data_IF_883731472612
#
_entry.id   IF_883731472612
#
_cell.length_a   1.000
_cell.length_b   1.000
_cell.length_c   1.000
_cell.angle_alpha   90.00
_cell.angle_beta   90.00
_cell.angle_gamma   90.00
#
_symmetry.space_group_name_H-M   'P 1'
#
loop_
_entity.id
_entity.type
_entity.pdbx_description
1 polymer ?
#
# COMPACT_ATOMS: atom_id res chain seq x y z
N UNK A 1 -18.85 38.47 -36.67
CA UNK A 1 -18.94 39.58 -36.52
C UNK A 1 -20.60 39.98 -36.16
N UNK A 2 -20.94 40.08 -34.84
CA UNK A 2 -22.43 40.39 -34.84
C UNK A 2 -22.27 40.54 -33.13
N UNK A 3 -22.60 41.75 -32.57
CA UNK A 3 -22.55 41.89 -31.56
C UNK A 3 -23.41 41.85 -30.13
N UNK A 4 -22.89 41.89 -29.17
CA UNK A 4 -23.45 42.09 -28.28
C UNK A 4 -24.08 43.54 -27.46
N UNK A 5 -25.36 43.45 -27.33
CA UNK A 5 -26.08 44.74 -26.43
C UNK A 5 -27.33 44.04 -25.48
N UNK A 6 -27.14 44.46 -24.25
CA UNK A 6 -27.71 44.07 -23.01
C UNK A 6 -28.63 45.37 -22.49
N UNK A 7 -29.66 45.45 -22.37
CA UNK A 7 -30.55 46.15 -21.49
C UNK A 7 -31.60 46.18 -20.61
N UNK A 8 -31.18 46.35 -19.81
CA UNK A 8 -32.77 46.51 -18.62
C UNK A 8 -34.16 46.68 -18.56
N UNK A 9 -34.87 46.11 -17.79
CA UNK A 9 -35.40 47.13 -17.14
C UNK A 9 -36.65 46.35 -15.98
N UNK A 10 -36.74 47.28 -14.84
CA UNK A 10 -37.03 47.06 -13.40
C UNK A 10 -38.42 47.05 -13.28
N UNK A 11 -39.03 46.26 -12.42
CA UNK A 11 -40.22 47.00 -11.52
C UNK A 11 -41.26 44.87 -11.16
N UNK A 12 -41.85 45.22 -10.04
CA UNK A 12 -42.00 45.95 -9.21
C UNK A 12 -43.14 44.91 -8.27
N UNK A 13 -42.63 44.84 -6.73
CA UNK A 13 -44.00 44.31 -5.39
C UNK A 13 -44.59 44.20 -5.56
N UNK A 14 -44.84 43.16 -4.83
CA UNK A 14 -46.36 42.85 -3.46
C UNK A 14 -46.23 42.19 -2.24
N UNK A 15 -46.62 42.79 -1.24
CA UNK A 15 -46.33 43.10 -0.13
C UNK A 15 -47.54 42.43 0.79
N UNK A 16 -47.47 41.48 2.29
CA UNK A 16 -47.84 40.74 2.64
C UNK A 16 -49.48 41.04 3.11
N UNK A 17 -50.24 39.72 3.77
CA UNK A 17 -50.02 40.30 5.25
C UNK A 17 -50.34 39.19 6.24
N UNK A 18 -50.20 39.27 7.61
CA UNK A 18 -49.89 38.56 8.81
C UNK A 18 -51.63 38.15 9.72
N UNK A 19 -51.39 37.07 10.56
CA UNK A 19 -52.30 36.90 11.41
C UNK A 19 -53.37 35.48 11.40
N UNK A 20 -53.28 34.88 12.59
CA UNK A 20 -53.52 34.93 13.95
C UNK A 20 -53.29 33.83 14.78
N UNK A 21 -53.46 33.99 16.14
CA UNK A 21 -52.96 32.73 17.00
C UNK A 21 -54.76 32.27 17.64
N UNK A 22 -55.31 31.61 18.16
CA UNK A 22 -54.81 31.78 19.67
C UNK A 22 -55.34 30.51 20.37
N UNK A 23 -54.51 30.65 21.94
CA UNK A 23 -54.10 30.21 22.99
C UNK A 23 -55.19 29.03 23.58
N UNK A 24 -54.90 28.49 24.62
CA UNK A 24 -54.93 27.69 25.82
C UNK A 24 -55.87 26.54 26.11
N UNK A 25 -55.71 25.97 26.72
CA UNK A 25 -56.14 25.68 28.12
C UNK A 25 -54.44 24.21 28.77
N UNK A 26 -54.93 25.17 30.31
CA UNK A 26 -54.38 24.15 31.17
C UNK A 26 -54.48 23.11 31.39
N UNK A 27 -54.18 22.21 32.39
CA UNK A 27 -54.33 21.18 33.71
C UNK A 27 -54.92 19.42 33.66
N UNK A 28 -54.81 18.57 34.14
CA UNK A 28 -53.84 18.64 35.37
C UNK A 28 -53.35 16.72 35.22
N UNK A 29 -52.22 16.97 36.51
CA UNK A 29 -52.12 15.94 37.27
C UNK A 29 -53.04 15.31 38.54
N UNK A 30 -52.74 13.52 38.36
CA UNK A 30 -53.09 13.18 39.51
C UNK A 30 -52.73 11.57 39.74
N UNK A 31 -51.81 11.64 40.66
CA UNK A 31 -51.66 10.66 41.40
C UNK A 31 -52.30 9.38 41.45
N UNK A 32 -51.87 8.34 41.60
CA UNK A 32 -52.53 7.18 42.66
C UNK A 32 -51.38 6.11 42.78
N UNK A 33 -51.03 6.55 44.03
CA UNK A 33 -49.95 5.84 45.02
C UNK A 33 -51.19 5.01 45.64
N UNK A 34 -51.08 3.84 45.94
CA UNK A 34 -51.48 2.30 47.29
C UNK A 34 -50.52 1.62 46.99
N UNK A 35 -49.63 1.98 48.25
CA UNK A 35 -49.22 0.54 49.31
C UNK A 35 -49.95 -0.29 49.76
N UNK A 36 -49.61 -1.28 49.85
CA UNK A 36 -48.92 -2.47 51.08
C UNK A 36 -48.71 -3.65 50.75
N UNK A 37 -47.35 -4.06 51.07
CA UNK A 37 -46.44 -4.69 52.32
C UNK A 37 -47.60 -6.29 52.62
N UNK A 38 -46.15 -6.51 53.14
CA UNK A 38 -46.10 -7.81 54.12
C UNK A 38 -45.91 -9.38 53.51
N UNK A 39 -45.23 -10.19 53.67
CA UNK A 39 -45.05 -10.74 54.59
C UNK A 39 -45.22 -12.39 55.05
N UNK A 40 -44.69 -13.45 54.80
CA UNK A 40 -43.49 -14.34 55.85
C UNK A 40 -43.84 -15.71 54.63
N UNK A 41 -42.54 -16.18 54.49
CA UNK A 41 -42.26 -17.27 55.11
C UNK A 41 -42.92 -18.48 55.53
N UNK A 42 -42.43 -19.31 55.24
CA UNK A 42 -42.67 -21.16 56.48
C UNK A 42 -41.82 -22.17 55.23
N UNK A 43 -40.83 -22.56 55.19
CA UNK A 43 -40.27 -23.77 56.19
C UNK A 43 -41.45 -25.18 56.37
N UNK A 44 -41.80 -26.38 56.03
CA UNK A 44 -40.55 -27.49 56.16
C UNK A 44 -40.80 -28.90 55.37
N UNK A 45 -39.99 -29.36 54.43
CA UNK A 45 -39.43 -30.81 54.59
C UNK A 45 -40.46 -32.13 55.08
N UNK A 46 -40.25 -33.69 54.59
CA UNK A 46 -39.54 -34.05 53.83
C UNK A 46 -40.06 -35.49 53.47
N UNK A 47 -39.48 -36.65 53.13
CA UNK A 47 -39.49 -37.85 52.36
C UNK A 47 -39.97 -38.27 50.93
N UNK A 48 -39.32 -39.21 50.13
CA UNK A 48 -38.02 -40.06 50.69
C UNK A 48 -38.08 -40.88 49.12
N UNK A 49 -36.81 -41.59 49.17
CA UNK A 49 -36.15 -42.83 47.77
C UNK A 49 -36.31 -42.75 46.58
N UNK A 50 -35.31 -42.43 45.73
CA UNK A 50 -34.60 -43.61 45.27
C UNK A 50 -33.48 -43.31 44.35
N UNK A 51 -32.44 -43.84 44.30
CA UNK A 51 -31.16 -44.27 43.81
C UNK A 51 -30.53 -43.84 42.29
N UNK A 52 -29.84 -43.15 41.60
CA UNK A 52 -29.14 -43.70 40.41
C UNK A 52 -27.24 -42.79 40.97
N UNK A 53 -26.73 -43.66 40.37
CA UNK A 53 -25.10 -43.47 40.16
C UNK A 53 -24.48 -42.01 40.18
N UNK A 54 -23.27 -42.59 40.93
CA UNK A 54 -22.10 -42.28 41.31
C UNK A 54 -21.51 -42.09 40.45
N UNK A 55 -20.92 -40.89 38.97
CA UNK A 55 -20.03 -41.31 37.86
C UNK A 55 -19.46 -39.74 37.35
N UNK A 56 -19.00 -39.23 38.78
CA UNK A 56 -18.45 -38.09 37.77
C UNK A 56 -16.36 -38.47 38.91
N UNK A 57 -15.52 -37.36 38.20
CA UNK A 57 -14.14 -37.79 38.42
C UNK A 57 -13.42 -38.79 37.76
N UNK A 58 -13.14 -38.06 36.24
CA UNK A 58 -12.16 -38.37 35.39
C UNK A 58 -11.77 -38.06 34.79
N UNK A 59 -12.92 -37.50 33.77
CA UNK A 59 -12.78 -36.48 32.62
C UNK A 59 -12.51 -35.15 32.71
N UNK A 60 -12.69 -34.40 33.95
CA UNK A 60 -12.46 -33.12 34.74
C UNK A 60 -11.03 -32.88 35.34
N UNK A 61 -10.26 -34.44 34.98
CA UNK A 61 -8.92 -34.00 35.82
C UNK A 61 -8.14 -33.74 34.40
N UNK A 62 -8.65 -35.01 33.65
CA UNK A 62 -7.78 -34.40 32.18
C UNK A 62 -8.12 -33.15 31.63
N UNK A 63 -8.65 -32.72 31.35
CA UNK A 63 -8.92 -31.16 30.88
C UNK A 63 -8.65 -30.00 31.88
N UNK A 64 -8.43 -30.52 32.98
CA UNK A 64 -7.40 -29.67 34.46
C UNK A 64 -6.23 -29.54 33.58
N UNK A 65 -5.59 -30.70 33.98
CA UNK A 65 -3.98 -30.89 33.34
C UNK A 65 -3.78 -30.31 31.95
N UNK A 66 -4.79 -30.58 30.96
CA UNK A 66 -4.11 -29.97 29.34
C UNK A 66 -4.09 -28.18 29.53
N UNK A 67 -5.59 -28.03 30.27
CA UNK A 67 -6.35 -26.15 30.42
C UNK A 67 -4.56 -26.04 31.32
N UNK A 68 -4.27 -26.50 32.52
CA UNK A 68 -3.00 -25.91 33.51
C UNK A 68 -1.71 -25.98 32.21
N UNK A 69 -1.82 -27.08 31.58
CA UNK A 69 -0.35 -27.00 30.28
C UNK A 69 -0.44 -25.61 29.43
N UNK A 70 -2.13 -25.65 28.98
CA UNK A 70 -2.06 -24.10 27.84
C UNK A 70 -1.70 -23.24 28.70
N UNK A 71 -2.51 -22.87 29.80
CA UNK A 71 -2.14 -21.77 30.40
C UNK A 71 -0.95 -21.83 31.14
N UNK A 72 0.24 -22.80 30.94
CA UNK A 72 1.72 -22.54 31.46
C UNK A 72 2.36 -22.31 30.33
N UNK A 73 1.99 -23.24 29.09
CA UNK A 73 2.63 -22.60 27.94
C UNK A 73 2.53 -21.04 27.60
N UNK A 74 1.03 -20.52 27.90
CA UNK A 74 0.25 -19.51 27.27
C UNK A 74 1.32 -18.80 28.49
N UNK A 75 1.54 -18.75 29.79
CA UNK A 75 2.16 -17.93 30.71
C UNK A 75 3.33 -17.86 30.82
N UNK A 76 4.26 -18.94 29.95
CA UNK A 76 5.44 -18.74 29.64
C UNK A 76 5.50 -18.18 28.33
N UNK A 77 5.33 -17.95 27.41
CA UNK A 77 5.13 -17.12 26.27
C UNK A 77 4.58 -15.53 27.04
N UNK A 78 3.97 -15.11 27.68
CA UNK A 78 3.49 -13.96 28.19
C UNK A 78 5.17 -13.97 29.36
N UNK A 79 5.64 -14.44 29.87
CA UNK A 79 6.98 -14.57 30.87
C UNK A 79 8.10 -14.07 29.81
N UNK A 80 8.06 -14.76 28.62
CA UNK A 80 9.12 -14.58 27.99
C UNK A 80 8.63 -12.96 27.28
N UNK A 81 7.68 -12.37 26.52
CA UNK A 81 7.54 -10.85 26.88
C UNK A 81 7.59 -9.74 27.70
N UNK A 82 8.18 -10.40 28.64
CA UNK A 82 8.41 -9.58 29.60
C UNK A 82 9.96 -8.99 29.84
N UNK A 83 10.86 -9.73 28.40
CA UNK A 83 12.29 -9.26 28.38
C UNK A 83 11.98 -8.37 27.30
N UNK A 84 12.01 -6.84 27.68
CA UNK A 84 11.39 -5.88 25.98
C UNK A 84 12.32 -6.27 25.12
N UNK A 85 13.66 -6.73 24.65
CA UNK A 85 13.89 -6.68 23.57
C UNK A 85 13.63 -8.05 23.02
N UNK A 86 13.29 -9.14 23.68
CA UNK A 86 12.96 -10.42 22.67
C UNK A 86 11.62 -10.61 22.05
N UNK A 87 10.61 -8.94 22.64
CA UNK A 87 9.25 -8.72 21.98
C UNK A 87 9.73 -8.53 20.95
N UNK A 88 10.48 -7.16 21.04
CA UNK A 88 10.69 -6.80 19.28
C UNK A 88 11.28 -8.08 18.30
N UNK A 89 12.01 -8.54 18.71
CA UNK A 89 12.43 -9.62 18.11
C UNK A 89 11.31 -10.87 17.60
N UNK A 90 10.85 -11.04 18.47
CA UNK A 90 9.09 -12.07 18.28
C UNK A 90 8.57 -11.25 17.23
N UNK A 91 8.13 -9.90 17.48
CA UNK A 91 7.10 -9.02 16.73
C UNK A 91 7.96 -9.20 15.27
N UNK A 92 9.03 -8.58 15.00
CA UNK A 92 9.69 -8.27 13.62
C UNK A 92 9.75 -10.09 12.92
N UNK A 93 10.45 -10.87 13.87
CA UNK A 93 10.66 -11.99 12.57
C UNK A 93 9.71 -13.10 12.81
N UNK A 94 9.32 -13.63 13.80
CA UNK A 94 8.26 -14.23 13.92
C UNK A 94 6.68 -14.50 13.49
N UNK A 95 6.30 -13.43 14.16
CA UNK A 95 4.48 -12.79 14.44
C UNK A 95 4.00 -12.94 13.12
N UNK A 96 4.70 -12.31 11.83
CA UNK A 96 4.70 -12.34 10.35
C UNK A 96 4.40 -13.72 9.50
N UNK A 97 3.23 -13.74 9.29
CA UNK A 97 3.47 -15.39 8.70
C UNK A 97 4.38 -15.35 6.98
N UNK A 98 4.56 -13.51 6.56
CA UNK A 98 5.60 -14.38 5.56
C UNK A 98 6.62 -14.36 5.77
N UNK A 99 6.98 -13.91 7.09
CA UNK A 99 8.76 -14.06 8.06
C UNK A 99 8.88 -15.77 7.69
N UNK A 100 8.31 -16.56 7.23
CA UNK A 100 8.80 -18.47 6.42
C UNK A 100 9.51 -18.24 5.47
N UNK A 101 9.77 -16.23 5.03
CA UNK A 101 10.33 -16.69 3.46
C UNK A 101 11.87 -15.93 4.13
N UNK A 102 11.95 -15.37 5.15
CA UNK A 102 13.35 -15.15 6.14
C UNK A 102 14.47 -16.09 5.54
N UNK A 103 14.41 -16.96 5.86
CA UNK A 103 15.82 -17.93 5.64
C UNK A 103 16.14 -18.17 4.16
N UNK A 104 15.46 -17.75 3.16
CA UNK A 104 15.83 -17.76 1.80
C UNK A 104 16.93 -16.55 1.46
N UNK A 105 16.66 -15.61 2.48
CA UNK A 105 17.87 -14.51 2.02
C UNK A 105 19.35 -14.91 2.46
N UNK A 106 19.77 -15.82 3.40
CA UNK A 106 21.25 -16.36 4.10
C UNK A 106 21.29 -17.41 2.86
N UNK A 107 20.38 -18.14 2.74
CA UNK A 107 20.49 -19.35 1.65
C UNK A 107 20.87 -18.54 0.15
N UNK A 108 20.73 -17.46 -0.15
CA UNK A 108 20.86 -17.02 -1.29
C UNK A 108 22.30 -16.36 -1.10
N UNK A 109 23.07 -16.26 -0.29
CA UNK A 109 24.38 -15.94 0.28
C UNK A 109 25.09 -16.90 -0.12
N UNK A 110 24.38 -18.29 0.63
CA UNK A 110 25.05 -19.81 0.79
C UNK A 110 25.67 -19.66 -0.90
N UNK A 111 24.18 -20.15 -1.31
CA UNK A 111 24.29 -20.46 -2.84
C UNK A 111 25.11 -19.78 -3.90
N UNK A 112 25.17 -18.69 -3.97
CA UNK A 112 25.90 -17.54 -4.45
C UNK A 112 27.89 -17.87 -4.65
N UNK A 113 28.02 -18.74 -3.09
CA UNK A 113 29.80 -18.70 -2.99
C UNK A 113 29.31 -20.59 -3.30
N UNK A 114 28.48 -21.09 -3.46
CA UNK A 114 28.65 -22.84 -3.47
C UNK A 114 28.06 -23.30 -4.65
N UNK A 115 27.88 -22.67 -5.40
CA UNK A 115 26.82 -22.96 -6.64
C UNK A 115 27.14 -22.65 -8.16
N UNK A 116 27.15 -21.46 -8.23
CA UNK A 116 27.25 -19.96 -8.97
C UNK A 116 25.91 -20.24 -10.13
N UNK A 117 25.35 -20.53 -9.73
CA UNK A 117 24.06 -20.63 -10.75
C UNK A 117 23.42 -19.37 -10.37
N UNK A 118 23.25 -18.54 -11.04
CA UNK A 118 22.96 -17.68 -10.61
C UNK A 118 21.26 -17.01 -10.79
N UNK A 119 20.72 -18.23 -11.56
CA UNK A 119 19.35 -18.39 -11.79
C UNK A 119 18.53 -18.60 -10.23
N UNK A 120 19.10 -19.44 -9.24
CA UNK A 120 19.25 -20.04 -8.12
C UNK A 120 19.20 -18.58 -7.26
N UNK A 121 20.03 -18.05 -6.75
CA UNK A 121 20.63 -17.00 -6.47
C UNK A 121 19.50 -15.73 -6.43
N UNK A 122 19.08 -15.63 -7.63
CA UNK A 122 18.39 -14.04 -8.03
C UNK A 122 16.71 -14.82 -7.37
N UNK A 123 16.54 -15.95 -7.77
CA UNK A 123 15.19 -16.69 -6.89
C UNK A 123 15.14 -16.32 -5.35
N UNK A 124 16.29 -16.97 -4.94
CA UNK A 124 15.68 -17.01 -3.24
C UNK A 124 16.56 -15.70 -2.82
N UNK A 125 17.35 -14.93 -3.17
CA UNK A 125 17.64 -13.29 -2.86
C UNK A 125 16.22 -12.41 -2.81
N UNK A 126 14.99 -12.60 -4.31
CA UNK A 126 14.11 -12.46 -4.32
C UNK A 126 13.11 -12.73 -3.07
N UNK A 127 12.91 -13.80 -2.68
CA UNK A 127 11.73 -14.76 -1.83
C UNK A 127 12.61 -13.88 -0.68
N UNK A 128 13.99 -14.07 -0.33
CA UNK A 128 14.75 -13.21 1.15
C UNK A 128 13.85 -11.86 1.26
N UNK A 129 14.49 -11.15 0.37
CA UNK A 129 13.75 -9.56 0.21
C UNK A 129 12.59 -9.12 0.60
N UNK A 130 11.76 -10.37 -0.21
CA UNK A 130 9.80 -10.01 0.35
C UNK A 130 9.05 -9.72 1.65
N UNK A 131 10.40 -10.65 3.20
CA UNK A 131 9.49 -10.55 4.19
C UNK A 131 10.47 -9.12 4.85
N UNK A 132 11.42 -8.84 4.02
CA UNK A 132 12.35 -7.49 4.55
C UNK A 132 11.93 -6.25 4.40
N UNK A 133 11.42 -6.33 3.12
CA UNK A 133 10.50 -5.40 2.34
C UNK A 133 9.07 -4.87 3.24
N UNK A 134 8.60 -5.84 3.90
CA UNK A 134 7.13 -6.08 4.45
C UNK A 134 7.96 -5.48 6.05
N UNK A 135 8.85 -5.88 6.50
CA UNK A 135 8.75 -5.38 7.87
C UNK A 135 9.61 -4.05 7.68
N UNK A 136 10.17 -3.91 6.97
CA UNK A 136 10.82 -2.57 6.70
C UNK A 136 9.29 -1.41 6.23
N UNK A 137 8.55 -1.61 5.89
CA UNK A 137 7.02 -0.72 5.70
C UNK A 137 6.14 -0.78 7.34
N UNK A 138 6.25 -2.19 8.30
CA UNK A 138 6.05 -2.14 9.32
C UNK A 138 6.74 -1.36 10.20
N UNK A 139 7.84 -0.93 10.65
CA UNK A 139 8.70 -0.63 10.93
C UNK A 139 8.76 1.19 10.86
N UNK A 140 8.81 1.38 9.79
CA UNK A 140 8.25 2.93 9.09
C UNK A 140 7.31 3.58 9.40
N UNK A 141 6.02 2.82 9.61
CA UNK A 141 4.52 2.84 10.55
C UNK A 141 4.70 3.30 11.64
N UNK A 142 5.39 2.30 12.13
CA UNK A 142 5.56 1.96 14.04
C UNK A 142 6.34 3.63 14.31
N UNK A 143 7.28 3.49 13.47
CA UNK A 143 7.85 4.94 13.52
C UNK A 143 7.09 6.17 13.54
N UNK A 144 6.02 6.02 12.31
CA UNK A 144 5.27 6.99 12.14
C UNK A 144 4.59 7.85 13.39
N UNK A 145 3.79 6.76 14.26
CA UNK A 145 3.06 6.85 15.73
C UNK A 145 3.78 8.43 16.22
N UNK A 146 5.26 8.21 16.43
CA UNK A 146 5.63 9.03 17.20
C UNK A 146 6.26 10.25 16.76
N UNK A 147 6.45 10.96 15.26
CA UNK A 147 7.32 11.70 14.72
C UNK A 147 6.06 12.72 14.20
N UNK A 148 4.46 12.31 14.59
CA UNK A 148 3.63 13.55 14.26
C UNK A 148 3.21 13.65 12.54
N UNK A 149 2.47 14.07 11.90
CA UNK A 149 1.35 13.84 11.09
C UNK A 149 2.64 14.19 9.73
N UNK A 150 3.51 15.07 9.85
CA UNK A 150 4.03 15.69 8.71
C UNK A 150 5.15 14.75 8.55
N UNK A 151 6.38 14.54 9.59
CA UNK A 151 6.97 14.07 9.71
C UNK A 151 7.11 12.56 9.76
N UNK A 152 5.91 12.10 10.07
CA UNK A 152 5.31 10.43 9.70
C UNK A 152 4.96 10.47 8.18
N UNK A 153 4.17 11.07 7.98
CA UNK A 153 4.58 11.48 6.15
C UNK A 153 5.54 11.27 5.02
N UNK A 154 6.29 12.16 5.86
CA UNK A 154 7.79 11.93 5.28
C UNK A 154 8.74 10.82 4.67
N UNK A 155 8.62 9.86 6.33
CA UNK A 155 8.83 8.93 6.66
C UNK A 155 8.27 7.57 5.51
N UNK A 156 6.91 8.23 5.05
CA UNK A 156 6.48 7.05 5.30
C UNK A 156 6.36 7.29 3.81
N UNK A 157 6.65 8.31 2.95
CA UNK A 157 6.79 8.45 1.57
C UNK A 157 8.46 8.25 1.01
N UNK A 158 9.54 8.44 2.48
CA UNK A 158 10.77 7.52 1.54
C UNK A 158 10.75 6.72 2.03
N UNK A 159 10.17 5.98 3.42
CA UNK A 159 11.05 4.66 3.68
C UNK A 159 9.64 3.22 2.97
N UNK A 160 8.71 3.37 2.45
CA UNK A 160 7.69 3.21 2.27
C UNK A 160 8.05 2.37 1.21
N UNK A 161 8.52 3.04 -0.03
CA UNK A 161 9.36 2.33 -1.29
C UNK A 161 10.98 2.45 -1.21
N UNK A 162 11.45 2.33 0.48
CA UNK A 162 12.72 2.07 0.11
C UNK A 162 13.44 1.04 -0.59
N UNK A 163 12.77 -0.27 -0.35
CA UNK A 163 13.30 -1.40 -0.87
C UNK A 163 13.90 -1.38 -2.39
N UNK A 164 12.52 -0.57 -2.81
CA UNK A 164 13.00 -0.24 -4.56
C UNK A 164 13.59 0.51 -4.59
N UNK A 165 14.31 1.58 -3.70
CA UNK A 165 14.96 2.59 -4.10
C UNK A 165 16.56 1.89 -3.53
N UNK A 166 16.73 1.03 -2.52
CA UNK A 166 17.85 0.39 -2.46
C UNK A 166 18.62 -0.15 -3.57
N UNK A 167 17.12 -1.13 -3.76
CA UNK A 167 17.70 -1.79 -4.94
C UNK A 167 17.85 -0.97 -6.41
N UNK A 168 17.49 -0.08 -6.61
CA UNK A 168 17.47 0.98 -7.59
C UNK A 168 19.01 1.67 -7.17
N UNK A 169 19.36 2.08 -6.43
CA UNK A 169 20.44 2.38 -6.15
C UNK A 169 21.97 1.91 -6.17
N UNK A 170 21.23 0.47 -5.54
CA UNK A 170 22.66 -0.97 -5.67
C UNK A 170 22.72 -1.13 -7.57
N UNK A 171 21.53 -0.81 -8.45
CA UNK A 171 21.74 -1.25 -9.53
C UNK A 171 22.26 0.08 -10.32
N UNK A 172 22.03 1.12 -10.41
CA UNK A 172 22.60 2.17 -10.61
C UNK A 172 24.14 2.37 -10.47
N UNK A 173 24.55 2.07 -9.50
CA UNK A 173 25.94 2.04 -9.01
C UNK A 173 26.83 0.81 -9.80
N UNK A 174 26.55 0.06 -10.17
CA UNK A 174 26.60 -0.53 -11.29
C UNK A 174 26.48 -0.48 -12.60
N UNK A 175 26.23 0.10 -12.73
CA UNK A 175 25.89 0.97 -14.64
C UNK A 175 24.46 0.28 -14.88
N UNK A 176 23.73 -0.22 -13.77
CA UNK A 176 22.42 -1.07 -14.72
C UNK A 176 21.21 -0.15 -15.00
N UNK A 177 21.33 0.63 -15.41
CA UNK A 177 20.41 1.83 -15.93
C UNK A 177 19.35 1.20 -16.56
N UNK A 178 19.09 0.95 -17.27
CA UNK A 178 18.05 -0.14 -18.36
C UNK A 178 17.38 -1.18 -16.72
N UNK A 179 18.09 -2.13 -15.53
CA UNK A 179 17.26 -2.30 -14.84
C UNK A 179 16.70 -1.51 -13.64
N UNK A 180 17.25 -0.38 -13.70
CA UNK A 180 16.54 0.56 -12.81
C UNK A 180 15.27 1.09 -13.43
N UNK A 181 15.23 1.49 -14.63
CA UNK A 181 13.76 2.24 -15.29
C UNK A 181 13.27 1.11 -15.28
N UNK A 182 13.21 -0.53 -15.87
CA UNK A 182 12.67 -1.85 -16.06
C UNK A 182 11.82 -1.42 -14.43
N UNK A 183 12.60 -1.92 -13.55
CA UNK A 183 12.25 -2.42 -12.14
C UNK A 183 11.13 -0.91 -11.76
N UNK A 184 11.51 -0.25 -11.79
CA UNK A 184 10.92 1.05 -11.30
C UNK A 184 9.28 1.44 -12.13
N UNK A 185 9.30 0.70 -13.31
CA UNK A 185 8.06 1.31 -14.25
C UNK A 185 7.56 -0.08 -14.05
N UNK A 186 7.93 -1.30 -13.69
CA UNK A 186 7.43 -2.73 -13.60
C UNK A 186 6.76 -2.26 -12.32
N UNK A 187 7.38 -1.74 -11.11
CA UNK A 187 6.24 -1.42 -10.27
C UNK A 187 5.03 -0.64 -10.12
N UNK A 188 5.24 0.22 -11.05
CA UNK A 188 4.18 1.29 -11.14
C UNK A 188 2.77 0.38 -11.92
N UNK A 189 3.38 -0.45 -12.67
CA UNK A 189 2.23 -1.43 -13.74
C UNK A 189 1.58 -2.54 -12.85
N UNK A 190 2.86 -3.32 -11.87
CA UNK A 190 2.25 -4.11 -10.74
C UNK A 190 1.02 -3.82 -10.28
N UNK A 191 1.20 -2.30 -9.22
CA UNK A 191 0.13 -1.40 -8.62
C UNK A 191 -0.68 -1.20 -9.16
N UNK A 192 -0.92 -0.87 -10.39
CA UNK A 192 -1.93 -0.29 -11.26
C UNK A 192 -3.06 -1.13 -11.56
N UNK A 193 -2.65 -2.20 -12.60
CA UNK A 193 -3.29 -3.17 -12.92
C UNK A 193 -3.28 -4.44 -12.03
N UNK A 194 -2.18 -5.24 -11.85
CA UNK A 194 -2.24 -6.29 -10.81
C UNK A 194 -2.70 -5.92 -9.39
N UNK A 195 -1.85 -5.39 -8.89
CA UNK A 195 -3.07 -5.23 -7.17
C UNK A 195 -4.27 -5.05 -7.28
N UNK A 196 -4.50 -3.63 -8.28
CA UNK A 196 -5.49 -3.04 -7.88
C UNK A 196 -6.78 -4.36 -8.68
N UNK A 197 -6.35 -4.95 -9.58
CA UNK A 197 -7.08 -5.74 -10.41
C UNK A 197 -7.60 -6.95 -9.09
N UNK A 198 -6.47 -7.81 -8.87
CA UNK A 198 -6.82 -8.21 -7.86
C UNK A 198 -7.67 -7.96 -6.92
N UNK A 199 -7.17 -6.91 -6.45
CA UNK A 199 -8.25 -6.15 -4.86
C UNK A 199 -9.37 -6.09 -5.16
N UNK A 200 -10.34 -5.53 -6.75
CA UNK A 200 -11.03 -5.41 -7.67
C UNK A 200 -11.84 -6.90 -7.49
N UNK A 201 -11.40 -7.79 -7.84
CA UNK A 201 -11.86 -8.64 -8.31
C UNK A 201 -12.31 -9.58 -7.30
N UNK A 202 -11.27 -9.57 -6.07
CA UNK A 202 -11.43 -10.20 -4.94
C UNK A 202 -13.07 -9.48 -3.86
N UNK A 203 -12.30 -8.38 -4.06
CA UNK A 203 -13.76 -7.69 -2.88
C UNK A 203 -14.72 -7.84 -3.03
N UNK A 204 -15.05 -7.85 -5.18
CA UNK A 204 -16.11 -7.38 -5.72
C UNK A 204 -16.71 -8.97 -5.91
N UNK A 205 -16.10 -9.75 -5.21
CA UNK A 205 -16.55 -11.17 -5.53
C UNK A 205 -17.08 -12.34 -3.81
N UNK A 206 -16.42 -10.90 -2.91
CA UNK A 206 -16.54 -11.64 -1.73
C UNK A 206 -18.02 -10.42 -1.21
N UNK A 207 -18.02 -9.32 -1.98
CA UNK A 207 -19.09 -8.23 -1.78
C UNK A 207 -19.70 -8.33 -2.85
N UNK A 208 -20.21 -9.54 -3.82
CA UNK A 208 -21.22 -9.77 -4.79
C UNK A 208 -22.29 -9.23 -4.60
N UNK A 209 -22.75 -8.99 -3.52
CA UNK A 209 -24.16 -8.39 -3.44
C UNK A 209 -23.89 -6.44 -3.27
N UNK A 210 -23.14 -5.93 -3.33
CA UNK A 210 -22.75 -4.55 -2.98
C UNK A 210 -22.22 -3.89 -3.76
N UNK A 211 -21.90 -2.75 -4.41
CA UNK A 211 -21.39 -1.94 -5.10
C UNK A 211 -20.03 -1.22 -4.11
N UNK A 212 -18.83 -1.75 -4.26
CA UNK A 212 -17.92 -1.21 -3.31
C UNK A 212 -17.55 -0.20 -3.88
N UNK A 213 -17.46 1.16 -3.23
CA UNK A 213 -17.29 2.79 -3.03
C UNK A 213 -16.09 3.46 -2.85
N UNK A 214 -15.82 4.03 -3.30
CA UNK A 214 -14.35 4.82 -2.94
C UNK A 214 -14.24 6.42 -3.21
N UNK A 215 -13.78 7.20 -2.51
CA UNK A 215 -13.54 8.52 -2.77
C UNK A 215 -12.95 9.15 -3.78
N UNK A 216 -13.55 9.45 -5.11
CA UNK A 216 -13.54 9.91 -6.32
C UNK A 216 -12.15 11.12 -6.33
N UNK A 217 -12.25 11.97 -5.50
CA UNK A 217 -11.63 13.34 -5.40
C UNK A 217 -10.48 12.37 -5.05
N UNK A 218 -9.67 11.80 -4.50
CA UNK A 218 -8.79 11.10 -3.92
C UNK A 218 -7.77 10.68 -5.05
N UNK A 219 -9.19 9.41 -5.79
CA UNK A 219 -8.62 9.18 -7.16
C UNK A 219 -8.18 9.90 -8.09
N UNK A 220 -8.98 11.06 -8.11
CA UNK A 220 -8.73 12.14 -9.54
C UNK A 220 -6.98 12.62 -9.31
N UNK A 221 -7.10 13.06 -8.07
CA UNK A 221 -6.13 13.54 -7.62
C UNK A 221 -4.34 13.22 -7.96
N UNK A 222 -5.25 11.41 -7.68
CA UNK A 222 -3.33 10.57 -7.86
C UNK A 222 -3.44 10.22 -9.26
N UNK A 223 -4.56 10.12 -9.83
CA UNK A 223 -4.72 9.96 -11.60
C UNK A 223 -3.78 11.26 -12.30
N UNK A 224 -3.76 12.30 -11.42
CA UNK A 224 -3.62 13.38 -12.31
C UNK A 224 -2.30 13.86 -12.07
N UNK A 225 -1.48 13.46 -10.55
CA UNK A 225 -0.38 13.39 -10.89
C UNK A 225 0.69 12.15 -11.70
N UNK A 226 -0.30 10.70 -11.54
CA UNK A 226 0.90 9.69 -12.57
C UNK A 226 0.90 10.28 -14.12
N UNK A 227 -0.48 10.93 -14.47
CA UNK A 227 -0.18 11.62 -16.14
C UNK A 227 0.73 12.88 -16.24
N UNK A 228 0.91 13.33 -15.31
CA UNK A 228 1.84 13.98 -14.65
C UNK A 228 3.39 13.22 -15.25
N UNK A 229 3.67 12.61 -14.29
CA UNK A 229 4.94 11.86 -14.59
C UNK A 229 4.67 11.14 -15.87
N UNK A 230 3.67 10.53 -16.19
CA UNK A 230 3.62 10.19 -17.97
C UNK A 230 4.49 11.19 -18.84
N UNK A 231 3.95 12.46 -18.40
CA UNK A 231 4.55 13.60 -19.35
C UNK A 231 5.85 13.98 -19.27
N UNK A 232 6.37 13.82 -18.11
CA UNK A 232 8.20 13.83 -17.63
C UNK A 232 8.25 12.71 -18.12
N UNK A 233 8.22 11.80 -18.37
CA UNK A 233 8.45 10.49 -18.78
C UNK A 233 8.20 10.71 -20.43
N UNK A 234 8.02 10.60 -21.02
CA UNK A 234 7.32 10.80 -22.56
C UNK A 234 8.26 11.65 -23.33
N UNK A 235 8.45 12.95 -22.70
CA UNK A 235 9.45 13.94 -23.56
C UNK A 235 10.67 13.32 -24.50
N UNK A 236 11.74 12.88 -22.99
CA UNK A 236 12.51 12.76 -23.17
C UNK A 236 12.84 11.05 -24.37
N UNK A 237 11.63 10.33 -24.18
CA UNK A 237 11.88 9.13 -25.08
C UNK A 237 11.77 9.17 -26.41
N UNK A 238 10.37 9.83 -26.47
CA UNK A 238 10.01 10.99 -28.09
C UNK A 238 11.05 11.31 -28.31
N UNK A 239 12.31 12.14 -28.02
CA UNK A 239 12.58 12.96 -28.67
C UNK A 239 13.95 12.20 -28.95
N UNK A 240 14.09 10.90 -28.10
CA UNK A 240 15.30 9.75 -28.59
C UNK A 240 14.95 9.41 -29.37
N UNK A 241 13.66 8.80 -29.66
CA UNK A 241 13.01 7.81 -30.77
C UNK A 241 13.11 8.48 -32.24
N UNK A 242 12.50 9.92 -32.07
CA UNK A 242 12.40 10.70 -33.09
C UNK A 242 13.88 11.40 -34.01
N UNK A 243 14.89 11.40 -33.02
CA UNK A 243 16.58 12.03 -33.12
C UNK A 243 16.13 13.11 -33.77
N UNK A 244 15.17 13.99 -32.96
CA UNK A 244 15.20 15.48 -33.05
C UNK A 244 15.44 16.18 -31.73
N UNK A 245 16.30 15.95 -31.59
CA UNK A 245 16.98 16.69 -30.32
C UNK A 245 18.54 17.62 -30.93
N UNK A 246 18.05 18.54 -29.72
CA UNK A 246 19.48 19.60 -30.21
C UNK A 246 20.80 19.08 -30.60
N UNK A 247 20.82 18.29 -29.39
CA UNK A 247 22.62 18.08 -29.21
C UNK A 247 22.45 16.80 -28.65
N UNK A 248 22.66 15.87 -29.85
CA UNK A 248 22.68 14.07 -29.52
C UNK A 248 23.63 13.82 -28.44
N UNK A 249 22.26 12.94 -27.35
CA UNK A 249 22.28 12.44 -26.44
C UNK A 249 22.67 13.27 -25.14
N UNK A 250 22.64 14.34 -25.42
CA UNK A 250 22.59 15.23 -24.18
C UNK A 250 21.71 15.79 -23.77
N UNK A 251 20.85 16.70 -25.22
CA UNK A 251 19.48 17.18 -24.80
C UNK A 251 19.15 16.83 -23.96
N UNK A 252 18.39 15.47 -24.50
CA UNK A 252 17.53 14.21 -23.42
C UNK A 252 18.07 14.27 -22.19
N UNK A 253 18.99 13.96 -21.78
CA UNK A 253 20.04 13.67 -20.40
C UNK A 253 19.28 15.31 -19.55
N UNK A 254 19.43 16.20 -20.10
CA UNK A 254 19.10 17.47 -19.48
C UNK A 254 17.78 17.93 -19.61
N UNK A 255 17.62 17.36 -19.93
CA UNK A 255 15.71 17.34 -19.95
C UNK A 255 15.21 15.89 -19.18
N UNK A 256 15.80 15.34 -19.09
CA UNK A 256 15.54 13.82 -17.60
C UNK A 256 15.88 14.81 -16.60
N UNK A 257 16.73 15.45 -16.47
CA UNK A 257 16.99 15.97 -15.24
C UNK A 257 16.21 17.50 -14.82
N UNK A 258 16.10 18.23 -15.70
CA UNK A 258 15.21 19.36 -15.51
C UNK A 258 13.52 18.74 -15.24
N UNK A 259 12.90 17.80 -16.05
CA UNK A 259 11.80 16.79 -15.66
C UNK A 259 11.91 16.28 -14.42
N UNK A 260 12.55 15.77 -14.16
CA UNK A 260 12.72 15.18 -12.65
C UNK A 260 12.91 15.96 -11.82
N UNK A 261 13.63 17.45 -11.56
CA UNK A 261 13.42 18.23 -10.82
C UNK A 261 12.49 18.99 -10.48
N UNK A 262 11.37 19.17 -11.80
CA UNK A 262 9.90 19.53 -11.42
C UNK A 262 8.98 18.28 -10.93
N UNK A 263 9.24 17.58 -11.46
CA UNK A 263 8.53 16.16 -10.47
C UNK A 263 8.46 16.34 -9.27
N UNK A 264 9.98 16.01 -8.53
CA UNK A 264 9.78 16.41 -7.10
C UNK A 264 9.45 17.26 -6.34
N UNK A 265 9.46 18.78 -6.86
CA UNK A 265 9.19 20.00 -6.35
C UNK A 265 7.71 19.73 -6.61
N UNK A 266 7.05 19.22 -7.35
CA UNK A 266 5.25 19.00 -7.69
C UNK A 266 5.37 17.75 -6.80
N UNK A 267 5.90 16.68 -6.60
CA UNK A 267 5.26 15.58 -5.19
C UNK A 267 5.67 15.86 -4.01
N UNK A 268 6.98 17.21 -3.65
CA UNK A 268 6.52 18.08 -2.71
C UNK A 268 6.14 19.03 -2.32
N UNK A 269 5.28 19.65 -3.37
CA UNK A 269 4.14 20.41 -3.47
C UNK A 269 2.65 19.43 -2.94
N UNK A 270 2.87 18.68 -3.34
CA UNK A 270 1.44 17.54 -3.22
C UNK A 270 1.79 17.11 -2.22
N UNK A 271 2.89 16.52 -1.08
CA UNK A 271 2.77 15.94 0.12
C UNK A 271 2.71 17.11 1.29
N UNK A 272 3.43 18.56 1.25
CA UNK A 272 2.81 19.76 1.97
C UNK A 272 1.34 20.06 2.02
N UNK A 273 0.67 20.11 0.63
CA UNK A 273 -0.94 19.56 0.37
C UNK A 273 -1.94 19.18 1.05
N UNK A 274 -1.43 17.73 1.28
CA UNK A 274 -1.45 16.43 1.75
C UNK A 274 -1.49 16.61 3.05
N UNK A 275 -0.14 16.99 3.58
CA UNK A 275 -0.23 17.22 5.32
C UNK A 275 -0.95 17.97 5.67
N UNK A 276 -0.73 19.37 4.98
CA UNK A 276 -1.42 20.63 5.62
C UNK A 276 -3.27 20.26 5.65
N UNK A 277 -3.77 20.13 4.34
CA UNK A 277 -4.80 19.87 4.00
C UNK A 277 -5.91 18.78 4.78
N UNK A 278 -5.44 17.65 4.77
CA UNK A 278 -5.81 16.79 5.58
C UNK A 278 -5.93 16.63 7.50
N UNK A 279 -5.13 17.98 7.62
CA UNK A 279 -5.44 18.36 9.35
C UNK A 279 -6.41 19.21 9.32
N UNK A 280 -7.15 19.30 8.51
CA UNK A 280 -8.59 19.91 8.58
C UNK A 280 -9.68 19.22 8.08
N UNK A 281 -9.45 17.69 7.41
CA UNK A 281 -10.75 17.07 6.84
C UNK A 281 -10.64 16.22 7.80
N UNK A 282 -9.69 15.38 8.31
CA UNK A 282 -9.88 14.05 9.52
C UNK A 282 -9.04 15.25 10.81
N UNK A 283 -9.91 15.68 11.46
CA UNK A 283 -9.35 15.95 12.61
C UNK A 283 -10.54 14.96 13.04
N UNK A 284 -10.28 14.07 14.31
CA UNK A 284 -10.86 12.79 14.68
C UNK A 284 -12.16 13.13 14.23
N UNK A 285 -12.64 12.22 13.55
CA UNK A 285 -14.23 11.79 13.42
C UNK A 285 -15.01 11.85 14.47
N UNK A 286 -15.15 12.43 15.26
CA UNK A 286 -15.92 12.92 16.71
C UNK A 286 -16.58 13.98 16.82
N UNK A 287 -17.99 14.16 15.93
CA UNK A 287 -18.61 15.10 15.56
C UNK A 287 -20.05 14.69 15.03
N UNK A 288 -20.85 14.13 15.91
CA UNK A 288 -22.12 13.97 15.71
C UNK A 288 -22.23 12.99 15.20
N UNK A 289 -22.63 12.49 16.19
CA UNK A 289 -24.27 10.98 16.24
C UNK A 289 -24.46 9.97 15.23
N UNK A 290 -23.85 8.93 15.11
CA UNK A 290 -24.20 7.56 15.53
C UNK A 290 -24.06 6.70 16.75
N UNK A 291 -24.35 5.85 17.23
CA UNK A 291 -23.92 4.75 18.29
C UNK A 291 -24.16 3.54 17.63
N UNK A 292 -23.08 3.08 17.11
CA UNK A 292 -23.00 1.66 16.93
C UNK A 292 -21.39 1.05 17.32
N UNK A 293 -21.31 0.12 18.09
CA UNK A 293 -20.34 -0.38 18.58
C UNK A 293 -19.65 -1.25 17.72
N UNK A 294 -18.92 -0.28 17.20
CA UNK A 294 -17.94 -0.95 16.58
C UNK A 294 -16.42 0.22 16.42
N UNK A 295 -15.90 0.38 17.51
CA UNK A 295 -15.15 0.97 17.27
C UNK A 295 -13.78 0.56 16.64
N UNK A 296 -13.40 0.73 15.61
CA UNK A 296 -11.73 0.26 15.17
C UNK A 296 -10.92 0.55 16.07
N UNK A 297 -10.38 -0.60 16.76
CA UNK A 297 -9.39 -0.16 17.86
C UNK A 297 -8.58 0.74 17.21
N UNK A 298 -7.85 2.17 17.82
CA UNK A 298 -7.10 2.63 17.43
C UNK A 298 -5.83 2.12 18.03
N UNK A 299 -5.16 1.69 16.98
CA UNK A 299 -4.00 0.56 16.55
C UNK A 299 -2.69 1.26 17.75
N UNK A 300 -2.76 1.02 18.84
CA UNK A 300 -1.55 1.24 19.48
C UNK A 300 -0.27 0.56 19.10
N UNK A 301 1.00 1.36 19.20
CA UNK A 301 1.99 1.10 18.37
C UNK A 301 2.90 -0.07 19.50
N UNK A 302 3.22 -0.79 18.70
CA UNK A 302 3.74 -2.20 18.96
C UNK A 302 5.00 -2.07 19.27
N UNK A 303 5.76 -0.68 18.60
CA UNK A 303 7.46 -0.83 19.04
C UNK A 303 7.79 0.35 19.73
N UNK A 304 8.85 0.73 20.28
CA UNK A 304 9.51 1.57 20.95
C UNK A 304 9.42 2.70 20.00
N UNK A 305 9.63 3.54 19.99
CA UNK A 305 10.20 4.97 19.18
C UNK A 305 11.71 4.21 18.69
N UNK A 306 12.76 3.76 19.95
CA UNK A 306 13.79 3.77 19.35
C UNK A 306 14.21 2.29 18.52
N UNK A 307 13.45 1.40 19.37
CA UNK A 307 12.95 -0.37 19.49
C UNK A 307 12.52 -0.12 17.15
N UNK A 308 11.76 0.97 16.60
CA UNK A 308 11.27 0.97 15.44
C UNK A 308 12.61 1.49 14.50
N UNK A 309 12.98 3.05 15.61
CA UNK A 309 14.45 2.89 14.17
C UNK A 309 15.69 2.04 14.45
N UNK A 310 15.77 1.45 15.31
CA UNK A 310 17.08 0.43 15.15
C UNK A 310 16.70 -0.78 14.29
N UNK A 311 15.24 -1.19 14.73
CA UNK A 311 15.14 -2.31 13.03
C UNK A 311 14.69 -2.01 11.74
N UNK A 312 14.46 -0.12 12.15
CA UNK A 312 14.61 0.26 10.28
C UNK A 312 15.97 0.11 9.96
N UNK A 313 17.19 0.61 10.36
CA UNK A 313 18.26 0.42 10.36
C UNK A 313 18.90 -0.86 10.37
N UNK A 314 18.51 -2.00 10.59
CA UNK A 314 19.10 -3.40 10.84
C UNK A 314 18.28 -3.72 9.44
N UNK A 315 16.83 -3.76 8.85
CA UNK A 315 16.49 -4.66 7.93
C UNK A 315 16.43 -3.34 6.78
N UNK A 316 16.98 -2.23 6.93
CA UNK A 316 17.77 -1.30 5.89
C UNK A 316 18.75 -2.23 5.40
N UNK A 317 19.62 -2.34 6.23
CA UNK A 317 21.14 -2.91 6.26
C UNK A 317 20.92 -4.36 5.47
N UNK A 318 19.91 -5.51 6.13
CA UNK A 318 20.09 -6.60 5.03
C UNK A 318 19.33 -6.67 3.94
N UNK A 319 18.20 -5.52 3.76
CA UNK A 319 17.73 -5.44 2.23
C UNK A 319 18.55 -5.16 0.95
N UNK A 320 19.59 -4.15 1.82
CA UNK A 320 21.03 -3.39 0.97
C UNK A 320 21.63 -4.70 0.58
N UNK A 321 21.97 -5.78 1.99
CA UNK A 321 23.32 -7.02 0.94
C UNK A 321 22.26 -7.57 0.27
N UNK A 322 20.88 -8.30 0.41
CA UNK A 322 20.39 -9.05 -0.40
C UNK A 322 20.34 -8.12 -1.98
N UNK A 323 20.13 -6.81 -1.80
CA UNK A 323 19.89 -6.69 -3.46
C UNK A 323 21.25 -6.51 -3.64
N UNK A 324 22.48 -6.65 -3.25
CA UNK A 324 23.39 -6.33 -4.21
C UNK A 324 23.66 -8.08 -4.49
N UNK A 325 23.01 -9.27 -4.20
CA UNK A 325 23.35 -10.55 -4.90
C UNK A 325 22.21 -10.69 -5.68
N UNK A 326 21.10 -9.81 -5.65
CA UNK A 326 19.49 -9.99 -6.91
C UNK A 326 20.35 -9.56 -7.55
N UNK A 327 20.43 -8.04 -7.63
CA UNK A 327 21.15 -6.95 -9.01
C UNK A 327 22.13 -8.04 -9.57
N UNK A 328 23.37 -8.70 -8.81
CA UNK A 328 24.62 -9.07 -9.46
C UNK A 328 24.18 -10.37 -10.02
N UNK A 329 22.83 -11.06 -9.94
CA UNK A 329 22.31 -12.03 -10.25
C UNK A 329 21.06 -12.34 -11.45
N UNK A 330 21.15 -10.77 -11.89
CA UNK A 330 19.58 -10.67 -12.55
C UNK A 330 19.90 -11.49 -14.01
N UNK A 331 21.36 -10.88 -14.88
CA UNK A 331 21.91 -11.29 -16.15
C UNK A 331 21.84 -12.79 -16.25
N UNK A 332 22.56 -13.38 -14.82
CA UNK A 332 22.86 -14.75 -15.25
C UNK A 332 21.03 -15.48 -14.99
N UNK A 333 20.27 -14.57 -14.29
CA UNK A 333 19.41 -15.37 -14.22
C UNK A 333 18.27 -15.23 -15.77
N UNK A 334 18.35 -14.42 -16.53
CA UNK A 334 18.21 -14.04 -17.90
C UNK A 334 18.70 -15.60 -18.79
N UNK A 335 19.85 -15.60 -18.46
CA UNK A 335 21.07 -16.48 -19.12
C UNK A 335 19.96 -17.83 -18.67
N UNK A 336 20.01 -17.95 -17.60
CA UNK A 336 19.65 -19.16 -17.43
C UNK A 336 18.16 -19.77 -16.85
N UNK A 337 17.30 -18.89 -17.33
CA UNK A 337 15.71 -18.89 -17.92
C UNK A 337 14.90 -19.18 -19.37
N UNK A 338 16.12 -18.54 -19.84
CA UNK A 338 15.99 -18.14 -21.46
C UNK A 338 15.06 -16.90 -21.46
N UNK A 339 15.01 -15.60 -20.79
CA UNK A 339 13.86 -14.76 -20.16
C UNK A 339 15.04 -13.51 -20.53
N UNK A 340 14.09 -12.38 -21.43
CA UNK A 340 15.08 -11.40 -21.56
C UNK A 340 14.82 -10.50 -20.11
N UNK A 341 15.93 -9.95 -19.92
CA UNK A 341 16.39 -9.22 -18.89
C UNK A 341 14.99 -8.23 -18.27
N UNK A 342 14.67 -7.34 -19.36
CA UNK A 342 13.12 -6.83 -19.21
C UNK A 342 11.89 -7.55 -18.66
N UNK A 343 11.59 -8.49 -18.90
CA UNK A 343 10.71 -9.36 -18.19
C UNK A 343 10.72 -9.53 -17.35
N UNK A 344 12.06 -9.57 -16.66
CA UNK A 344 12.69 -10.26 -15.07
C UNK A 344 12.44 -8.79 -14.58
N UNK A 345 12.82 -7.56 -14.82
CA UNK A 345 13.26 -6.47 -14.53
C UNK A 345 11.27 -5.71 -14.17
N UNK A 346 10.60 -5.77 -15.38
CA UNK A 346 9.59 -5.22 -15.39
C UNK A 346 8.09 -6.04 -14.68
N UNK A 347 8.17 -7.21 -14.52
CA UNK A 347 7.35 -8.25 -13.80
C UNK A 347 7.69 -9.13 -13.18
N UNK A 348 9.13 -9.70 -13.14
CA UNK A 348 8.90 -10.55 -12.00
C UNK A 348 9.63 -10.09 -10.67
N UNK A 349 10.32 -8.95 -10.80
CA UNK A 349 11.07 -8.18 -9.67
C UNK A 349 9.92 -7.84 -9.02
N UNK A 350 8.89 -7.20 -9.48
CA UNK A 350 8.24 -6.29 -8.48
C UNK A 350 7.10 -7.09 -8.07
N UNK A 351 6.68 -8.23 -8.46
CA UNK A 351 5.51 -9.03 -8.01
C UNK A 351 5.90 -8.87 -7.01
N UNK A 352 7.25 -9.91 -6.72
CA UNK A 352 7.83 -10.43 -5.51
C UNK A 352 8.34 -9.27 -4.13
N UNK A 353 8.69 -8.08 -5.23
CA UNK A 353 9.33 -6.72 -3.83
C UNK A 353 8.26 -6.17 -3.48
N UNK A 354 7.07 -6.28 -4.06
CA UNK A 354 5.95 -5.53 -3.70
C UNK A 354 4.74 -6.55 -2.98
N UNK A 355 4.72 -7.97 -3.57
CA UNK A 355 4.29 -9.03 -2.96
C UNK A 355 3.59 -8.50 -1.65
N UNK A 356 3.99 -8.34 -0.56
CA UNK A 356 3.32 -7.91 1.04
C UNK A 356 2.37 -6.46 0.82
N UNK A 357 3.22 -5.79 -0.01
CA UNK A 357 1.90 -4.36 -0.58
C UNK A 357 0.49 -5.26 -1.21
N UNK A 358 0.75 -5.89 -2.10
CA UNK A 358 0.38 -6.73 -2.92
C UNK A 358 -1.14 -7.42 -1.84
N UNK A 359 -0.64 -7.68 -1.12
CA UNK A 359 -1.59 -8.83 -0.32
C UNK A 359 -2.33 -7.95 0.90
N UNK A 360 -1.70 -6.53 0.97
CA UNK A 360 -2.46 -5.71 2.11
C UNK A 360 -3.26 -5.18 1.41
N UNK A 361 -2.94 -4.55 -0.04
CA UNK A 361 -4.40 -3.81 -0.77
C UNK A 361 -5.41 -4.97 -0.87
N UNK A 362 -4.74 -6.12 -1.02
CA UNK A 362 -5.98 -7.26 -1.30
C UNK A 362 -7.10 -7.60 -0.13
N UNK A 363 -6.05 -7.87 1.02
CA UNK A 363 -7.14 -8.14 1.93
C UNK A 363 -7.84 -6.35 2.70
N UNK A 364 -7.13 -5.37 2.42
CA UNK A 364 -8.34 -4.25 2.83
C UNK A 364 -9.80 -4.14 1.60
N UNK A 365 -9.14 -4.48 0.50
CA UNK A 365 -10.89 -4.38 -0.43
C UNK A 365 -11.64 -5.81 0.03
N UNK A 366 -11.06 -6.74 0.58
CA UNK A 366 -12.14 -7.63 1.03
C UNK A 366 -12.41 -7.38 2.07
N UNK A 367 -12.16 -5.95 2.89
CA UNK A 367 -12.79 -6.09 4.00
C UNK A 367 -13.54 -4.40 3.63
N UNK A 368 -14.00 -3.95 2.34
CA UNK A 368 -14.60 -3.00 2.01
C UNK A 368 -14.20 -1.79 2.68
N UNK A 369 -12.62 -1.48 2.58
CA UNK A 369 -11.94 -0.45 2.78
C UNK A 369 -10.97 -0.02 1.41
N UNK A 370 -11.61 0.11 0.92
CA UNK A 370 -11.42 0.45 -0.77
C UNK A 370 -10.58 1.46 -0.99
N UNK A 371 -10.93 2.76 -0.13
CA UNK A 371 -10.11 3.71 0.36
C UNK A 371 -8.39 3.97 0.79
N UNK A 372 -8.18 2.55 1.59
CA UNK A 372 -6.99 2.32 1.62
C UNK A 372 -6.46 1.40 0.73
N UNK A 373 -7.23 0.46 -0.06
CA UNK A 373 -6.30 -0.27 -1.20
C UNK A 373 -6.01 0.74 -2.68
N UNK A 374 -6.97 1.58 -2.74
CA UNK A 374 -6.60 2.61 -3.79
C UNK A 374 -4.82 3.57 -3.19
N UNK A 375 -5.49 3.76 -1.87
CA UNK A 375 -4.19 4.24 -1.16
C UNK A 375 -2.42 3.61 -1.37
N UNK A 376 -3.14 2.15 -1.55
CA UNK A 376 -1.69 1.74 -1.26
C UNK A 376 -1.12 1.63 -2.92
N UNK A 377 -2.29 0.98 -3.47
CA UNK A 377 -1.81 0.66 -5.20
C UNK A 377 -1.48 2.15 -6.01
N UNK A 378 -2.28 3.20 -5.81
CA UNK A 378 -1.92 4.30 -6.82
C UNK A 378 -0.99 5.28 -5.76
N UNK A 379 -1.53 5.70 -4.33
CA UNK A 379 -0.55 6.48 -3.89
C UNK A 379 0.91 5.89 -3.98
N UNK A 380 1.27 4.27 -3.60
CA UNK A 380 2.69 3.83 -4.16
C UNK A 380 3.55 4.06 -5.61
N UNK A 381 2.28 4.00 -6.43
CA UNK A 381 2.57 4.03 -7.89
C UNK A 381 2.39 5.83 -7.93
N UNK A 382 2.01 6.58 -7.80
CA UNK A 382 2.27 8.11 -7.54
C UNK A 382 3.60 8.61 -7.02
N UNK A 383 4.09 7.79 -6.16
CA UNK A 383 5.10 8.30 -5.16
C UNK A 383 6.49 7.27 -6.18
N UNK A 384 6.56 6.22 -6.63
CA UNK A 384 7.36 5.65 -7.35
C UNK A 384 7.63 6.54 -8.53
N UNK A 385 6.75 6.86 -9.21
CA UNK A 385 6.69 8.05 -10.31
C UNK A 385 7.09 9.08 -10.22
N UNK A 386 6.63 10.14 -9.08
CA UNK A 386 6.86 11.28 -8.92
C UNK A 386 8.13 11.13 -7.98
N UNK A 387 8.32 10.55 -7.36
CA UNK A 387 9.41 10.52 -6.09
C UNK A 387 10.79 9.65 -7.01
N UNK A 388 10.33 8.31 -6.46
CA UNK A 388 11.71 7.89 -6.84
C UNK A 388 12.20 7.23 -8.04
N UNK A 389 11.56 7.63 -9.20
CA UNK A 389 12.43 7.75 -10.60
C UNK A 389 12.47 8.83 -10.97
N UNK A 390 12.17 9.93 -10.37
CA UNK A 390 12.83 11.64 -10.74
C UNK A 390 13.98 11.87 -9.26
N UNK A 391 14.37 10.96 -8.40
CA UNK A 391 15.19 10.71 -7.22
C UNK A 391 16.25 10.12 -8.07
N UNK A 392 16.22 8.79 -8.31
CA UNK A 392 17.24 7.85 -9.17
C UNK A 392 18.28 9.25 -10.55
N UNK A 393 17.40 9.66 -11.05
CA UNK A 393 17.96 10.81 -12.00
C UNK A 393 19.03 11.90 -11.11
N UNK A 394 18.47 12.18 -9.70
CA UNK A 394 19.25 13.15 -9.34
C UNK A 394 20.68 12.32 -8.78
N UNK A 395 20.53 11.13 -8.27
CA UNK A 395 21.37 10.32 -7.52
C UNK A 395 22.34 9.96 -8.73
N UNK A 396 21.93 9.68 -9.94
CA UNK A 396 22.47 9.33 -10.98
C UNK A 396 23.34 10.31 -11.48
N UNK A 397 22.93 11.45 -11.46
CA UNK A 397 23.63 12.93 -11.64
C UNK A 397 24.95 13.10 -10.48
N UNK A 398 24.47 12.95 -9.23
CA UNK A 398 25.58 13.31 -8.34
C UNK A 398 26.26 11.70 -8.72
N UNK A 399 25.85 10.64 -8.56
CA UNK A 399 27.20 9.72 -8.52
C UNK A 399 28.11 9.39 -10.53
N UNK A 400 27.89 10.58 -11.26
CA UNK A 400 28.40 10.98 -12.77
C UNK A 400 27.49 9.67 -13.63
N UNK A 401 26.53 8.88 -12.98
CA UNK A 401 25.79 7.95 -13.86
C UNK A 401 24.77 8.98 -14.91
N UNK A 402 24.90 8.31 -15.91
CA UNK A 402 23.65 8.68 -17.22
C UNK A 402 22.29 8.28 -16.75
N UNK A 403 21.88 8.06 -15.65
CA UNK A 403 20.72 7.76 -15.35
C UNK A 403 19.62 8.99 -16.05
N UNK A 404 19.07 8.54 -16.76
CA UNK A 404 17.29 9.62 -17.82
C UNK A 404 16.46 9.03 -17.72
N UNK A 405 15.43 9.65 -17.99
CA UNK A 405 13.85 9.23 -18.27
C UNK A 405 13.53 9.36 -19.72
N UNK A 406 14.32 8.20 -20.33
CA UNK A 406 13.72 7.55 -21.59
C UNK A 406 13.74 6.27 -21.11
N UNK A 407 12.38 5.97 -21.00
CA UNK A 407 12.24 3.93 -20.44
C UNK A 407 11.95 3.62 -22.35
N UNK A 408 12.56 4.16 -23.10
CA UNK A 408 11.75 3.85 -24.28
C UNK A 408 10.71 3.87 -24.98
N UNK A 409 10.41 4.00 -25.93
CA UNK A 409 9.00 4.10 -26.87
C UNK A 409 7.54 2.94 -26.27
N UNK A 410 8.76 1.69 -26.32
CA UNK A 410 7.65 0.37 -25.97
C UNK A 410 6.78 0.92 -24.40
N UNK A 411 7.60 0.73 -23.51
CA UNK A 411 7.56 1.27 -22.31
C UNK A 411 6.89 2.30 -21.64
N UNK A 412 7.16 3.26 -22.42
CA UNK A 412 6.69 4.97 -22.20
C UNK A 412 4.62 4.65 -22.57
N UNK A 413 4.77 3.94 -24.04
CA UNK A 413 3.50 4.18 -24.39
C UNK A 413 2.64 2.75 -23.82
N UNK A 414 3.57 1.75 -23.10
CA UNK A 414 2.33 0.82 -22.03
C UNK A 414 2.38 1.58 -20.78
N UNK A 415 3.00 2.31 -20.27
CA UNK A 415 3.09 3.47 -18.95
C UNK A 415 1.65 4.47 -19.15
N UNK A 416 1.75 5.14 -20.35
CA UNK A 416 0.56 5.91 -20.56
C UNK A 416 -0.66 5.33 -20.70
N UNK A 417 -0.68 4.37 -21.77
CA UNK A 417 -1.96 3.26 -21.85
C UNK A 417 -2.36 2.95 -20.21
N UNK A 418 -1.69 2.35 -19.56
CA UNK A 418 -2.08 1.95 -17.95
C UNK A 418 -2.62 2.97 -17.45
N UNK A 419 -1.68 4.12 -17.34
CA UNK A 419 -1.94 5.18 -16.64
C UNK A 419 -3.80 5.59 -17.16
N UNK A 420 -4.24 5.96 -18.24
CA UNK A 420 -5.30 6.05 -19.01
C UNK A 420 -6.28 5.19 -18.81
N UNK A 421 -6.06 3.69 -18.75
CA UNK A 421 -7.11 2.62 -18.72
C UNK A 421 -7.42 3.16 -16.94
N UNK A 422 -6.77 3.43 -16.11
CA UNK A 422 -6.93 2.89 -14.93
C UNK A 422 -7.72 4.29 -14.11
N UNK A 423 -7.23 5.17 -15.30
CA UNK A 423 -7.72 6.85 -14.53
C UNK A 423 -9.39 5.83 -15.09
N UNK A 424 -9.61 5.91 -16.33
CA UNK A 424 -10.95 5.52 -16.55
C UNK A 424 -11.59 4.89 -16.24
N UNK A 425 -11.15 3.67 -15.52
CA UNK A 425 -12.19 2.37 -14.62
C UNK A 425 -12.31 3.12 -12.73
N UNK A 426 -11.28 4.23 -12.63
CA UNK A 426 -11.86 4.94 -11.20
C UNK A 426 -12.34 6.19 -11.41
N UNK A 427 -13.05 6.52 -12.51
CA UNK A 427 -14.09 7.94 -12.96
C UNK A 427 -15.27 7.58 -12.08
N UNK A 428 -15.67 6.79 -12.04
CA UNK A 428 -16.83 6.63 -11.65
C UNK A 428 -16.97 6.27 -9.88
N UNK A 429 -16.11 6.02 -9.52
CA UNK A 429 -15.84 5.66 -7.97
C UNK A 429 -16.47 4.48 -7.64
N UNK A 430 -16.62 3.38 -8.39
CA UNK A 430 -16.87 2.42 -7.93
C UNK A 430 -16.41 0.93 -8.21
N UNK A 431 -15.68 0.47 -7.38
CA UNK A 431 -15.29 -1.59 -7.88
C UNK A 431 -16.23 -2.29 -8.04
N UNK A 432 -16.12 -3.10 -8.86
CA UNK A 432 -17.02 -4.38 -8.95
C UNK A 432 -15.48 -5.62 -9.65
N UNK A 433 -15.90 -6.48 -9.31
CA UNK A 433 -15.22 -8.05 -9.85
C UNK A 433 -14.75 -7.99 -11.48
N UNK A 434 -15.58 -7.30 -12.27
CA UNK A 434 -15.68 -7.43 -13.71
C UNK A 434 -14.15 -6.61 -14.06
N UNK A 435 -14.54 -4.68 -13.28
CA UNK A 435 -13.35 -3.89 -13.61
C UNK A 435 -11.96 -4.56 -13.00
N UNK A 436 -12.42 -5.13 -11.58
CA UNK A 436 -10.80 -6.21 -11.15
C UNK A 436 -10.49 -7.34 -12.66
N UNK A 437 -11.04 -8.17 -12.51
CA UNK A 437 -10.94 -8.78 -13.99
C UNK A 437 -10.04 -8.24 -15.01
N UNK A 438 -11.16 -7.21 -15.40
CA UNK A 438 -10.19 -6.34 -17.09
C UNK A 438 -8.82 -5.50 -16.59
N UNK A 439 -8.84 -5.45 -15.52
CA UNK A 439 -6.97 -4.92 -15.09
C UNK A 439 -6.18 -6.09 -14.76
N UNK A 440 -6.88 -7.21 -14.57
CA UNK A 440 -5.84 -8.39 -14.45
C UNK A 440 -5.39 -8.84 -15.74
N UNK A 441 -6.66 -8.77 -16.74
CA UNK A 441 -6.66 -9.06 -17.92
C UNK A 441 -5.37 -8.33 -18.94
N UNK A 442 -5.67 -6.81 -18.67
CA UNK A 442 -4.50 -5.92 -18.82
C UNK A 442 -3.16 -6.54 -18.40
N UNK A 443 -3.29 -6.42 -17.12
CA UNK A 443 -1.72 -6.70 -16.53
C UNK A 443 -1.16 -7.84 -17.46
N UNK A 444 -1.74 -9.39 -17.72
CA UNK A 444 -1.45 -10.12 -18.38
C UNK A 444 -0.86 -10.06 -20.15
N UNK A 445 -1.69 -9.35 -20.69
CA UNK A 445 -1.34 -8.65 -21.67
C UNK A 445 0.17 -8.00 -21.73
N UNK A 446 0.05 -7.12 -20.85
CA UNK A 446 1.06 -6.29 -20.75
C UNK A 446 2.09 -7.25 -20.42
N UNK A 447 2.21 -7.84 -19.56
CA UNK A 447 3.67 -9.16 -19.17
C UNK A 447 3.43 -10.26 -20.14
N UNK A 448 3.23 -10.65 -21.17
CA UNK A 448 3.06 -11.24 -22.64
C UNK A 448 3.83 -10.69 -23.13
N UNK A 449 3.69 -9.25 -23.34
CA UNK A 449 4.52 -7.67 -24.30
C UNK A 449 5.62 -7.67 -24.04
N UNK A 450 5.82 -7.69 -22.76
CA UNK A 450 7.20 -8.01 -21.98
C UNK A 450 8.25 -8.96 -22.39
N UNK A 451 7.25 -10.48 -22.22
CA UNK A 451 8.17 -11.52 -22.55
C UNK A 451 8.95 -11.82 -23.88
N UNK A 452 7.83 -11.13 -25.18
CA UNK A 452 8.37 -11.16 -26.18
C UNK A 452 9.31 -9.67 -26.75
N UNK A 453 9.97 -8.62 -26.01
CA UNK A 453 10.38 -7.58 -25.71
C UNK A 453 11.52 -7.93 -25.60
N UNK A 454 12.31 -7.12 -26.81
CA UNK A 454 13.56 -7.13 -26.19
C UNK A 454 14.57 -6.06 -26.94
N UNK A 455 14.72 -5.13 -25.56
CA UNK A 455 15.96 -3.99 -25.88
C UNK A 455 16.71 -4.37 -27.50
N UNK A 456 16.69 -3.18 -28.25
CA UNK A 456 17.89 -3.19 -29.76
C UNK A 456 19.08 -3.18 -29.18
N UNK A 457 19.90 -3.85 -29.40
CA UNK A 457 20.96 -3.94 -29.19
C UNK A 457 21.74 -2.75 -30.17
N UNK A 458 23.19 -2.04 -29.52
CA UNK A 458 23.74 -0.52 -29.90
C UNK A 458 24.44 -1.20 -31.43
N UNK A 459 24.75 -2.77 -31.73
CA UNK A 459 24.93 -2.77 -33.06
C UNK A 459 24.30 -2.71 -34.19
N UNK A 460 22.52 -2.42 -33.82
CA UNK A 460 21.68 -2.36 -34.98
C UNK A 460 21.51 -0.94 -35.29
N UNK A 461 22.37 0.28 -35.20
CA UNK A 461 22.51 1.47 -35.25
C UNK A 461 23.05 1.86 -37.11
#
# INVERSE_FOLDING_TARGET
>A
MGSIEEKTDLESDEEIPFSTSPAGRKMNSLDFEISKTDLESDEEIPFGTSSAGRKINSLDFEMAHMRSRVNSVNSFIYKLMRIRPLGSIYIILIRAKINILLPFGPLAILLHYVTGKHGLVFFFSLLGITPLAERLGFATEQLAFYTGSTVGGLLNATFGNATEMIISIYALKHGMIRVVQQSLLGSILSNMLLVLGCAFFTGGIIHHKKVQVFNKAAAIVNSGLLLMAVMGIMFPAVLHFTHSELHFGKSELSLSRFSSCIMLVAYASYLFFQLRSQQNLYGPLDGEGDNNEDSDEEEAPELTHWEAICWLAILTVWVSILSGYLVDAIQGASESLNMPVAFISVILLPIVGNAAEHASAIMFAMKDKLDITLGVAIGSSTQISMFVIPFCVVVGWIMGQPMDLNFKLFETATLFITVLVVAFMLQEGTSNYFKGLMLILCYLIVAASFFVHVDPSNDDD
#
